data_IF_929099171769
#
_entry.id   IF_929099171769
#
_cell.length_a   1.000
_cell.length_b   1.000
_cell.length_c   1.000
_cell.angle_alpha   90.00
_cell.angle_beta   90.00
_cell.angle_gamma   90.00
#
_symmetry.space_group_name_H-M   'P 1'
#
loop_
_entity.id
_entity.type
_entity.pdbx_description
1 polymer ?
#
# COMPACT_ATOMS: atom_id res chain seq x y z
N UNK A 1 -5.84 18.59 -18.50
CA UNK A 1 -4.87 18.01 -17.40
C UNK A 1 -6.33 17.80 -16.35
N UNK A 2 -7.10 16.62 -15.78
CA UNK A 2 -7.41 16.53 -15.16
C UNK A 2 -7.24 16.62 -13.83
N UNK A 3 -7.98 17.10 -12.29
CA UNK A 3 -7.55 17.11 -11.13
C UNK A 3 -7.52 16.02 -10.42
N UNK A 4 -7.96 14.87 -10.80
CA UNK A 4 -8.01 13.28 -10.27
C UNK A 4 -6.57 13.04 -10.41
N UNK A 5 -5.85 12.83 -11.69
CA UNK A 5 -4.44 12.10 -11.53
C UNK A 5 -3.61 12.27 -10.79
N UNK A 6 -3.39 13.69 -10.42
CA UNK A 6 -2.24 13.81 -9.26
C UNK A 6 -2.65 13.48 -7.88
N UNK A 7 -4.19 13.41 -7.65
CA UNK A 7 -4.54 12.89 -6.31
C UNK A 7 -4.53 11.33 -6.27
N UNK A 8 -5.02 10.76 -7.38
CA UNK A 8 -4.68 9.49 -7.46
C UNK A 8 -2.77 9.28 -7.46
N UNK A 9 -1.98 9.54 -8.03
CA UNK A 9 -1.01 9.34 -7.93
C UNK A 9 -0.18 9.47 -6.64
N UNK A 10 -0.27 10.50 -6.03
CA UNK A 10 -0.03 11.12 -5.32
C UNK A 10 -0.56 9.70 -3.84
N UNK A 11 -1.65 9.32 -3.67
CA UNK A 11 -2.37 8.14 -3.28
C UNK A 11 -1.51 7.57 -3.19
N UNK A 12 -1.75 6.64 -4.71
CA UNK A 12 -1.38 5.31 -4.62
C UNK A 12 0.65 5.02 -4.07
N UNK A 13 1.88 5.91 -4.68
CA UNK A 13 2.84 6.31 -3.78
C UNK A 13 2.84 6.41 -2.21
N UNK A 14 1.39 7.20 -1.84
CA UNK A 14 1.39 6.96 -0.30
C UNK A 14 1.22 5.59 0.15
N UNK A 15 0.04 4.90 -0.12
CA UNK A 15 -0.45 3.29 0.03
C UNK A 15 1.02 2.59 0.00
N UNK A 16 1.65 2.94 -0.98
CA UNK A 16 3.06 1.90 -1.67
C UNK A 16 3.98 2.38 -0.46
N UNK A 17 4.45 3.26 0.42
CA UNK A 17 5.42 3.52 1.35
C UNK A 17 4.65 2.97 2.28
N UNK A 18 3.25 2.99 2.78
CA UNK A 18 2.57 2.49 3.64
C UNK A 18 2.52 0.70 3.98
N UNK A 19 2.22 0.12 2.55
CA UNK A 19 2.37 -1.09 2.36
C UNK A 19 3.82 -1.87 2.99
N UNK A 20 4.91 -1.31 2.36
CA UNK A 20 6.19 -1.50 2.54
C UNK A 20 6.23 -1.56 4.02
N UNK A 21 6.15 -0.58 4.70
CA UNK A 21 6.63 -0.34 6.36
C UNK A 21 5.80 -1.61 7.25
N UNK A 22 3.95 -1.68 6.77
CA UNK A 22 3.84 -2.75 6.99
C UNK A 22 4.53 -4.14 7.05
N UNK A 23 5.06 -4.83 6.15
CA UNK A 23 5.19 -5.59 5.51
C UNK A 23 6.72 -5.94 6.37
N UNK A 24 7.98 -4.80 6.30
CA UNK A 24 8.72 -4.88 7.07
C UNK A 24 8.45 -5.15 8.65
N UNK A 25 7.55 -4.66 8.82
CA UNK A 25 7.26 -4.08 10.58
C UNK A 25 6.84 -5.72 10.78
N UNK A 26 5.58 -6.01 9.77
CA UNK A 26 5.07 -7.17 10.24
C UNK A 26 6.02 -8.68 9.90
N UNK A 27 7.30 -8.35 9.31
CA UNK A 27 8.89 -9.48 9.41
C UNK A 27 9.04 -9.47 10.71
N UNK A 28 9.80 -8.29 11.13
CA UNK A 28 10.34 -7.96 12.22
C UNK A 28 9.33 -8.10 13.75
N UNK A 29 7.77 -7.88 14.23
CA UNK A 29 7.17 -8.02 14.69
C UNK A 29 6.86 -9.52 14.51
N UNK A 30 7.20 -10.24 13.57
CA UNK A 30 6.71 -11.43 13.51
C UNK A 30 5.28 -11.60 13.51
N UNK A 31 4.23 -10.82 12.85
CA UNK A 31 2.80 -10.79 12.98
C UNK A 31 2.52 -11.08 11.43
N UNK A 32 1.71 -12.11 11.70
CA UNK A 32 0.79 -12.71 10.94
C UNK A 32 -0.20 -11.92 10.16
N UNK A 33 -0.87 -11.20 11.07
CA UNK A 33 -2.32 -10.54 10.81
C UNK A 33 -1.64 -9.14 10.22
N UNK A 34 -0.35 -8.34 10.73
CA UNK A 34 -0.02 -7.26 9.93
C UNK A 34 0.93 -7.44 8.76
N UNK A 35 1.28 -8.78 8.53
CA UNK A 35 1.99 -9.62 6.80
C UNK A 35 0.26 -9.69 5.97
N UNK A 36 -0.51 -10.04 6.36
CA UNK A 36 -1.91 -10.45 6.04
C UNK A 36 -2.54 -8.46 6.00
N UNK A 37 -2.59 -7.66 6.99
CA UNK A 37 -2.76 -6.72 6.19
C UNK A 37 -1.68 -5.55 5.35
N UNK A 38 -0.68 -5.93 5.11
CA UNK A 38 -0.04 -5.39 4.18
C UNK A 38 0.05 -6.25 2.64
N UNK A 39 -0.19 -7.17 2.40
CA UNK A 39 -0.46 -8.10 1.10
C UNK A 39 -1.78 -7.77 0.70
N UNK A 40 -2.97 -7.42 1.38
CA UNK A 40 -4.40 -6.61 1.48
C UNK A 40 -4.19 -5.37 0.80
N UNK A 41 -3.00 -4.94 1.75
CA UNK A 41 -3.08 -2.95 0.79
C UNK A 41 -2.05 -2.96 -0.54
N UNK A 42 -1.12 -4.06 -1.05
CA UNK A 42 -0.57 -4.19 -2.10
C UNK A 42 -1.56 -4.85 -2.81
N UNK A 43 -2.60 -5.33 -2.69
CA UNK A 43 -3.56 -6.08 -3.69
C UNK A 43 -4.78 -4.61 -4.34
N UNK A 44 -4.80 -4.04 -3.18
CA UNK A 44 -5.62 -2.90 -3.55
C UNK A 44 -4.88 -1.45 -4.41
N UNK A 45 -3.19 -1.34 -4.30
CA UNK A 45 -2.78 -0.38 -4.46
C UNK A 45 -2.51 -1.13 -6.08
N UNK A 46 -2.01 -2.39 -6.32
CA UNK A 46 -2.53 -2.47 -7.65
C UNK A 46 -3.26 -2.64 -8.68
N UNK A 47 -4.57 -2.79 -7.88
CA UNK A 47 -6.03 -3.05 -8.44
C UNK A 47 -6.39 -1.11 -8.82
N UNK A 48 -5.88 -0.61 -8.20
CA UNK A 48 -5.90 1.31 -8.03
C UNK A 48 -5.47 1.94 -8.82
N UNK A 49 -4.35 1.15 -9.78
CA UNK A 49 -3.30 1.54 -10.50
C UNK A 49 -3.90 1.08 -12.04
N UNK A 50 -4.72 0.17 -12.53
CA UNK A 50 -5.13 -0.44 -13.72
C UNK A 50 -6.33 0.02 -13.73
#
# INVERSE_FOLDING_TARGET
MNPGTKVTLIGTAANLILSIIKFVGGIIGNSAAMVADAVHSVSDLLTDVI
#
